data_IF_096184406926
#
_entry.id   IF_096184406926
#
_cell.length_a   1.000
_cell.length_b   1.000
_cell.length_c   1.000
_cell.angle_alpha   90.00
_cell.angle_beta   90.00
_cell.angle_gamma   90.00
#
_symmetry.space_group_name_H-M   'P 1'
#
loop_
_entity.id
_entity.type
_entity.pdbx_description
1 polymer ?
#
# COMPACT_ATOMS: atom_id res chain seq x y z
N UNK A 1 1.66 16.71 -12.25
CA UNK A 1 2.00 16.49 -11.67
C UNK A 1 2.94 17.69 -10.47
N UNK A 2 3.37 17.64 -9.90
CA UNK A 2 4.36 18.35 -8.87
C UNK A 2 5.74 18.34 -9.65
N UNK A 3 6.03 19.81 -9.73
CA UNK A 3 7.44 19.53 -10.52
C UNK A 3 8.57 19.08 -9.67
N UNK A 4 8.54 19.18 -8.42
CA UNK A 4 9.30 18.56 -7.40
C UNK A 4 8.96 18.05 -6.09
N UNK A 5 9.19 15.90 -5.98
CA UNK A 5 8.62 15.45 -4.68
C UNK A 5 9.31 15.49 -3.56
N UNK A 6 11.11 16.19 -3.83
CA UNK A 6 11.96 16.06 -2.24
C UNK A 6 11.30 16.33 -1.23
N UNK A 7 10.04 17.17 -1.34
CA UNK A 7 9.22 17.34 -0.11
C UNK A 7 8.23 16.95 0.99
N UNK A 8 7.99 16.05 -0.39
CA UNK A 8 7.16 14.73 0.42
C UNK A 8 7.77 13.90 0.21
N UNK A 9 9.23 13.35 -0.67
CA UNK A 9 9.70 11.66 -0.31
C UNK A 9 10.97 12.13 1.01
N UNK A 10 11.26 13.46 0.60
CA UNK A 10 12.65 13.42 2.06
C UNK A 10 12.54 15.00 2.44
N UNK A 11 11.42 14.84 3.87
CA UNK A 11 10.89 16.12 4.43
C UNK A 11 12.75 16.68 5.28
N UNK A 12 12.90 18.22 4.98
CA UNK A 12 13.67 18.50 5.19
C UNK A 12 14.03 18.47 7.15
N UNK A 13 13.06 17.95 7.68
CA UNK A 13 13.43 17.63 9.43
C UNK A 13 13.67 16.19 9.36
N UNK A 14 13.83 15.27 8.46
CA UNK A 14 14.38 13.55 8.41
C UNK A 14 15.75 13.80 9.00
N UNK A 15 16.22 13.48 10.05
CA UNK A 15 17.53 13.13 10.49
C UNK A 15 18.22 11.90 9.37
N UNK A 16 16.91 10.93 8.87
CA UNK A 16 17.69 9.63 8.78
C UNK A 16 16.44 9.12 6.97
N UNK A 17 17.19 8.33 6.55
CA UNK A 17 16.90 7.71 5.43
C UNK A 17 15.83 6.17 5.81
N UNK A 18 14.66 6.66 4.87
CA UNK A 18 13.92 5.67 5.14
C UNK A 18 14.35 4.46 4.75
N UNK A 19 13.72 3.03 5.25
CA UNK A 19 14.02 1.75 4.48
C UNK A 19 13.13 1.29 3.11
N UNK A 20 11.96 1.60 4.01
CA UNK A 20 10.51 1.50 3.16
C UNK A 20 9.68 2.79 3.10
N UNK A 21 9.34 3.08 2.01
CA UNK A 21 8.28 4.54 1.43
C UNK A 21 7.26 3.88 0.65
N UNK A 22 5.93 3.57 1.45
CA UNK A 22 4.83 3.54 1.10
C UNK A 22 3.90 4.44 0.73
N UNK A 23 3.38 5.08 -0.69
CA UNK A 23 2.36 5.64 -1.32
C UNK A 23 1.39 5.19 -1.85
N UNK A 24 0.29 5.76 -0.97
CA UNK A 24 -1.10 5.70 -0.99
C UNK A 24 -1.26 7.03 -1.93
N UNK A 25 -2.44 6.54 -3.32
CA UNK A 25 -3.04 8.14 -4.04
C UNK A 25 -4.67 7.68 -4.20
N UNK A 26 -4.90 8.94 -4.21
CA UNK A 26 -6.84 8.51 -3.98
C UNK A 26 -7.02 10.00 -5.69
N UNK A 27 -7.95 9.76 -6.70
CA UNK A 27 -8.27 10.47 -7.16
C UNK A 27 -6.69 10.89 -7.89
N UNK A 28 -5.63 10.02 -8.16
CA UNK A 28 -4.35 9.86 -8.73
C UNK A 28 -4.24 10.25 -10.37
N UNK A 29 -3.20 10.77 -10.96
CA UNK A 29 -3.41 11.15 -12.22
C UNK A 29 -3.66 9.51 -13.41
N UNK A 30 -4.03 10.62 -14.56
CA UNK A 30 -4.25 9.11 -15.51
C UNK A 30 -3.24 8.02 -15.91
N UNK A 31 -2.27 8.65 -15.99
CA UNK A 31 -0.83 8.10 -16.25
C UNK A 31 -0.17 8.07 -14.74
N UNK A 32 -0.23 6.56 -14.14
CA UNK A 32 -0.10 5.94 -13.41
C UNK A 32 1.81 5.68 -13.30
N UNK A 33 1.60 5.46 -14.45
CA UNK A 33 3.23 4.75 -14.97
C UNK A 33 4.50 6.05 -15.04
N UNK A 34 3.64 7.26 -15.30
CA UNK A 34 4.54 8.60 -15.50
C UNK A 34 4.36 8.75 -13.47
N UNK A 35 3.63 8.60 -12.60
CA UNK A 35 3.91 8.62 -11.64
C UNK A 35 4.81 8.08 -10.79
N UNK A 36 4.87 7.16 -10.87
CA UNK A 36 5.55 5.33 -10.04
C UNK A 36 7.21 5.82 -10.83
N UNK A 37 7.55 6.41 -12.05
CA UNK A 37 9.02 7.18 -12.66
C UNK A 37 9.38 8.25 -11.79
N UNK A 38 8.42 9.39 -11.66
CA UNK A 38 8.85 10.09 -11.22
C UNK A 38 9.38 10.02 -9.67
N UNK A 39 8.31 8.89 -8.84
CA UNK A 39 8.59 8.68 -7.68
C UNK A 39 9.89 8.01 -7.49
N UNK A 40 10.37 7.24 -8.49
CA UNK A 40 11.51 6.09 -8.46
C UNK A 40 12.84 7.34 -8.52
N UNK A 41 12.23 8.40 -9.95
CA UNK A 41 13.51 9.20 -9.85
C UNK A 41 13.88 10.24 -8.69
N UNK A 42 13.22 10.40 -7.97
CA UNK A 42 13.52 11.54 -6.99
C UNK A 42 13.85 10.60 -5.31
N UNK A 43 13.60 8.79 -5.62
CA UNK A 43 14.22 8.68 -4.65
C UNK A 43 15.36 7.93 -4.87
N UNK A 44 16.06 7.77 -6.14
CA UNK A 44 17.30 7.56 -6.37
C UNK A 44 17.80 5.82 -6.84
N UNK A 45 18.34 5.38 -7.34
CA UNK A 45 19.04 4.01 -7.60
C UNK A 45 19.07 2.93 -6.29
N UNK A 46 19.10 4.05 -4.83
CA UNK A 46 19.24 2.99 -3.61
C UNK A 46 17.55 2.41 -3.55
N UNK A 47 16.71 2.52 -3.53
CA UNK A 47 15.09 2.25 -3.71
C UNK A 47 15.06 1.62 -4.92
N UNK A 48 14.08 0.52 -5.24
CA UNK A 48 13.67 -0.45 -6.12
C UNK A 48 11.83 -0.08 -5.90
N UNK A 49 10.68 0.21 -6.92
CA UNK A 49 9.69 -0.35 -6.69
C UNK A 49 9.65 -2.08 -6.16
N UNK A 50 9.18 -2.19 -4.94
CA UNK A 50 8.99 -3.42 -4.59
C UNK A 50 7.79 -4.37 -5.67
N UNK A 51 6.61 -3.21 -5.19
CA UNK A 51 5.41 -3.81 -5.75
C UNK A 51 4.71 -2.54 -6.01
N UNK A 52 3.35 -2.16 -6.81
CA UNK A 52 2.62 -1.52 -6.78
C UNK A 52 0.97 -2.06 -6.99
N UNK A 53 -0.01 -1.65 -6.48
CA UNK A 53 -1.37 -2.20 -6.81
C UNK A 53 -2.23 -1.15 -6.85
N UNK A 54 -3.64 -1.15 -7.55
CA UNK A 54 -5.14 -0.08 -8.03
C UNK A 54 -5.68 -0.86 -8.00
N UNK A 55 -6.67 0.00 -7.54
CA UNK A 55 -8.51 -0.54 -7.48
C UNK A 55 -8.96 0.93 -8.29
N UNK A 56 -9.68 1.45 -9.26
CA UNK A 56 -9.68 2.20 -10.04
C UNK A 56 -9.10 3.40 -9.75
N UNK A 57 -9.69 4.88 -9.07
CA UNK A 57 -8.50 5.50 -9.03
C UNK A 57 -7.76 5.76 -7.69
N UNK A 58 -7.68 4.96 -7.22
CA UNK A 58 -6.87 4.19 -5.82
C UNK A 58 -5.20 3.62 -6.84
N UNK A 59 -4.17 4.21 -6.13
CA UNK A 59 -3.04 3.45 -6.36
C UNK A 59 -2.25 3.20 -5.14
N UNK A 60 -1.51 1.97 -4.82
CA UNK A 60 -0.45 1.94 -3.63
C UNK A 60 0.78 1.48 -4.56
N UNK A 61 2.32 2.26 -4.08
CA UNK A 61 3.07 2.25 -4.35
C UNK A 61 4.49 1.66 -3.12
N UNK A 62 4.63 0.90 -3.12
CA UNK A 62 6.04 0.70 -2.45
C UNK A 62 7.35 0.38 -2.37
N UNK A 63 8.50 1.04 -2.37
CA UNK A 63 9.63 1.09 -2.70
C UNK A 63 10.56 0.74 -1.31
N UNK A 64 11.14 -0.31 -1.66
CA UNK A 64 12.31 -0.45 -0.56
C UNK A 64 13.54 -0.36 -1.05
N UNK A 65 14.55 -0.28 -0.03
CA UNK A 65 15.83 0.18 -0.14
C UNK A 65 16.02 -1.20 -0.38
N UNK A 66 16.91 -1.47 -2.06
CA UNK A 66 17.72 -1.85 -2.92
C UNK A 66 18.06 -3.71 -2.06
N UNK A 67 18.90 -3.31 -1.13
CA UNK A 67 19.61 -4.30 -0.39
C UNK A 67 18.75 -5.05 0.18
N UNK A 68 17.70 -4.72 0.87
CA UNK A 68 16.55 -4.77 1.30
C UNK A 68 15.45 -6.46 1.51
N UNK A 69 15.21 -6.11 -0.59
CA UNK A 69 14.81 -6.88 -1.33
C UNK A 69 14.43 -8.71 -0.88
N UNK A 70 16.05 -8.97 -0.26
CA UNK A 70 15.70 -10.06 -0.25
C UNK A 70 15.35 -11.25 0.92
N UNK A 71 15.00 -9.95 1.90
CA UNK A 71 14.32 -10.28 3.02
C UNK A 71 12.78 -10.22 3.21
N UNK A 72 12.22 -9.75 2.01
CA UNK A 72 10.30 -10.03 1.70
C UNK A 72 10.51 -11.13 1.55
N UNK A 73 9.28 -11.93 2.15
CA UNK A 73 8.42 -12.59 1.58
C UNK A 73 8.36 -12.26 0.20
N UNK A 74 7.00 -13.27 -0.83
CA UNK A 74 5.91 -12.90 -1.27
C UNK A 74 5.12 -11.88 -1.53
N UNK A 75 5.05 -10.96 -2.23
CA UNK A 75 3.63 -9.63 -1.89
C UNK A 75 2.64 -10.32 -2.71
N UNK A 76 1.40 -9.91 -1.60
CA UNK A 76 0.13 -10.29 -1.49
C UNK A 76 0.09 -8.81 -1.77
N UNK A 77 -1.33 -9.00 -2.64
CA UNK A 77 -2.34 -7.57 -2.50
C UNK A 77 -3.74 -8.14 -2.39
N UNK A 78 -5.06 -6.97 -1.95
CA UNK A 78 -6.38 -6.99 -2.01
C UNK A 78 -6.98 -6.26 -2.25
N UNK A 79 -8.22 -5.91 -2.95
CA UNK A 79 -8.93 -4.89 -2.92
C UNK A 79 -10.33 -5.16 -2.88
N UNK A 80 -11.19 -4.06 -2.12
CA UNK A 80 -12.65 -3.90 -1.44
C UNK A 80 -13.13 -2.90 -2.16
N UNK A 81 -14.11 -2.94 -3.52
CA UNK A 81 -15.06 -2.05 -3.62
C UNK A 81 -16.64 -1.83 -2.52
N UNK A 82 -16.37 -0.42 -1.95
CA UNK A 82 -17.23 -0.29 -1.20
C UNK A 82 -18.27 -0.19 -1.75
N UNK A 83 -18.14 1.06 -2.35
CA UNK A 83 -19.16 1.48 -3.79
C UNK A 83 -19.06 1.96 -4.92
N UNK A 84 -19.82 1.35 -5.77
CA UNK A 84 -19.79 2.44 -7.35
C UNK A 84 -20.16 3.18 -7.50
N UNK A 85 -19.62 4.43 -7.73
CA UNK A 85 -20.12 5.90 -7.66
C UNK A 85 -21.00 6.11 -9.50
N UNK A 86 -19.92 5.57 -10.62
CA UNK A 86 -19.47 5.79 -11.81
C UNK A 86 -18.87 4.48 -12.25
N UNK A 87 -19.38 4.02 -13.76
CA UNK A 87 -18.18 2.88 -13.87
C UNK A 87 -17.30 3.15 -14.50
N UNK A 88 -16.26 3.97 -13.95
CA UNK A 88 -15.52 4.81 -13.83
C UNK A 88 -14.36 4.95 -12.20
N UNK A 89 -15.29 5.69 -12.00
CA UNK A 89 -15.11 6.08 -10.53
C UNK A 89 -15.82 4.96 -9.44
N UNK A 90 -15.36 3.90 -8.20
CA UNK A 90 -15.33 3.37 -7.29
C UNK A 90 -14.65 3.63 -6.21
N UNK A 91 -15.18 3.78 -5.27
CA UNK A 91 -14.60 4.28 -3.76
C UNK A 91 -14.75 2.78 -3.01
N UNK A 92 -13.21 2.44 -2.49
CA UNK A 92 -12.58 1.45 -1.82
C UNK A 92 -11.14 1.61 -1.04
N UNK A 93 -10.81 0.37 -1.19
CA UNK A 93 -9.39 0.08 -0.68
C UNK A 93 -8.58 -1.19 -1.42
N UNK A 94 -7.56 -0.09 -1.59
CA UNK A 94 -6.41 -1.47 -1.91
C UNK A 94 -5.52 -1.53 -0.90
N UNK A 95 -4.67 -2.86 -0.86
CA UNK A 95 -4.00 -3.57 0.04
C UNK A 95 -2.87 -4.25 -0.21
N UNK A 96 -1.79 -3.63 0.48
CA UNK A 96 -0.72 -4.99 0.25
C UNK A 96 0.02 -5.25 1.14
N UNK A 97 -0.28 -6.71 1.34
CA UNK A 97 1.09 -7.51 2.34
C UNK A 97 2.18 -8.47 2.16
N UNK A 98 3.28 -7.99 3.23
CA UNK A 98 4.41 -8.62 2.75
C UNK A 98 5.07 -8.88 4.32
N UNK A 99 5.83 -10.14 4.19
CA UNK A 99 6.20 -10.48 5.53
C UNK A 99 8.05 -9.83 5.57
N UNK A 100 8.49 -9.22 6.31
CA UNK A 100 9.52 -8.54 6.49
C UNK A 100 10.35 -9.19 7.37
N UNK A 101 11.73 -10.13 7.03
CA UNK A 101 11.79 -11.02 7.97
C UNK A 101 11.10 -11.76 8.84
N UNK A 102 10.97 -11.79 9.78
CA UNK A 102 9.55 -12.20 10.35
C UNK A 102 8.47 -11.44 11.03
N UNK A 103 8.66 -10.16 10.44
CA UNK A 103 7.62 -9.23 11.15
C UNK A 103 6.37 -9.07 9.24
N UNK A 104 5.56 -9.37 9.47
CA UNK A 104 4.65 -9.14 8.65
C UNK A 104 3.76 -7.74 8.99
N UNK A 105 3.99 -7.00 7.24
CA UNK A 105 3.01 -5.37 7.16
C UNK A 105 1.75 -5.83 6.30
N UNK A 106 0.89 -5.19 6.69
CA UNK A 106 -0.35 -4.55 5.99
C UNK A 106 -0.17 -3.11 5.80
N UNK A 107 -0.75 -2.73 4.54
CA UNK A 107 -0.61 -1.31 4.23
C UNK A 107 -2.44 -1.19 3.17
N UNK A 108 -2.82 -0.56 3.73
CA UNK A 108 -4.35 -0.13 3.13
C UNK A 108 -4.21 1.34 3.03
N UNK A 109 -4.31 1.38 1.60
CA UNK A 109 -5.05 2.56 1.49
C UNK A 109 -6.65 3.58 0.65
N UNK A 110 -7.14 3.91 1.62
CA UNK A 110 -8.51 3.95 0.85
C UNK A 110 -9.73 4.81 0.86
N UNK A 111 -10.55 5.25 -0.55
CA UNK A 111 -11.06 6.46 -0.36
C UNK A 111 -12.42 6.15 -0.05
N UNK A 112 -12.55 6.88 0.85
CA UNK A 112 -14.09 6.76 1.41
C UNK A 112 -15.34 8.01 1.18
N UNK A 113 -16.48 7.39 1.35
CA UNK A 113 -17.65 8.11 1.09
C UNK A 113 -17.21 10.08 1.18
N UNK A 114 -17.47 10.37 -0.02
CA UNK A 114 -17.62 11.82 0.24
C UNK A 114 -18.79 12.75 0.79
N UNK A 115 -18.44 13.97 1.37
CA UNK A 115 -19.87 14.79 2.26
C UNK A 115 -19.55 14.62 3.53
N UNK A 116 -19.70 16.01 3.80
CA UNK A 116 -19.71 16.69 5.84
C UNK A 116 -20.47 15.56 6.40
N UNK A 117 -21.75 15.40 6.23
CA UNK A 117 -22.92 14.85 6.94
C UNK A 117 -22.89 12.72 6.53
N UNK A 118 -21.83 12.90 5.97
CA UNK A 118 -21.50 11.22 5.28
C UNK A 118 -21.26 10.14 6.56
N UNK A 119 -21.07 10.40 7.94
CA UNK A 119 -20.17 9.84 9.09
C UNK A 119 -20.73 8.21 8.81
N UNK A 120 -22.19 7.91 8.54
CA UNK A 120 -22.28 6.66 9.06
C UNK A 120 -21.72 5.65 7.63
N UNK A 121 -21.97 6.71 6.39
CA UNK A 121 -21.54 5.70 5.29
C UNK A 121 -20.13 5.48 5.09
N UNK A 122 -19.06 6.33 5.86
CA UNK A 122 -17.76 6.37 5.69
C UNK A 122 -17.31 5.34 6.81
N UNK A 123 -18.61 5.00 8.00
CA UNK A 123 -18.03 3.88 9.37
C UNK A 123 -18.54 2.18 8.41
N UNK A 124 -19.47 2.34 7.33
CA UNK A 124 -19.51 1.22 6.52
C UNK A 124 -18.58 0.83 5.64
N UNK A 125 -18.14 1.86 4.79
CA UNK A 125 -16.67 1.53 3.81
C UNK A 125 -15.89 0.98 4.75
N UNK A 126 -15.61 1.65 6.06
CA UNK A 126 -14.67 1.06 7.37
C UNK A 126 -14.62 -0.70 7.55
N UNK A 127 -16.04 -0.50 8.08
CA UNK A 127 -16.27 -2.15 8.30
C UNK A 127 -16.06 -3.04 6.83
N UNK A 128 -16.95 -2.86 5.93
CA UNK A 128 -16.91 -3.36 4.75
C UNK A 128 -15.07 -4.17 4.43
N UNK A 129 -14.34 -2.79 4.82
CA UNK A 129 -13.25 -2.52 4.46
C UNK A 129 -12.42 -4.29 4.69
N UNK A 130 -12.84 -3.70 6.36
CA UNK A 130 -11.79 -5.07 7.14
C UNK A 130 -12.42 -6.33 7.18
N UNK A 131 -13.85 -6.36 6.86
CA UNK A 131 -14.68 -7.45 7.11
C UNK A 131 -13.82 -8.82 5.45
N UNK A 132 -13.73 -7.41 4.64
CA UNK A 132 -13.87 -7.97 3.18
C UNK A 132 -12.35 -8.22 2.15
N UNK A 133 -11.60 -7.86 3.27
CA UNK A 133 -9.58 -7.76 3.12
C UNK A 133 -9.44 -9.19 3.13
N UNK A 134 -9.13 -9.85 2.35
CA UNK A 134 -8.64 -11.00 2.44
C UNK A 134 -7.06 -11.43 2.01
N UNK A 135 -6.45 -11.01 2.84
CA UNK A 135 -5.07 -10.65 3.79
C UNK A 135 -4.55 -11.18 4.73
N UNK A 136 -3.29 -11.93 5.36
CA UNK A 136 -2.80 -11.92 4.10
C UNK A 136 -3.04 -13.46 3.95
N UNK A 137 -2.69 -13.61 2.68
CA UNK A 137 -4.10 -15.51 2.17
C UNK A 137 -2.53 -16.55 3.03
N UNK A 138 -1.74 -15.75 2.60
CA UNK A 138 -0.36 -17.09 3.12
C UNK A 138 -0.19 -16.40 4.44
N UNK A 139 -0.78 -16.83 5.58
CA UNK A 139 -0.54 -16.69 6.73
C UNK A 139 1.09 -17.62 7.55
N UNK A 140 2.37 -17.45 7.63
CA UNK A 140 3.61 -17.90 7.40
C UNK A 140 3.47 -17.95 9.34
N UNK A 141 2.97 -19.64 9.46
CA UNK A 141 3.36 -19.91 10.41
C UNK A 141 4.21 -19.19 11.59
N UNK A 142 4.04 -17.98 12.41
CA UNK A 142 5.08 -17.70 13.13
C UNK A 142 5.26 -18.26 14.31
N UNK A 143 4.78 -18.87 14.81
CA UNK A 143 4.61 -19.86 16.23
C UNK A 143 5.81 -21.20 16.25
N UNK A 144 6.88 -19.84 16.83
CA UNK A 144 8.17 -21.15 16.92
C UNK A 144 8.06 -21.84 17.83
N UNK A 145 6.75 -22.23 18.52
CA UNK A 145 6.55 -23.52 19.60
C UNK A 145 5.35 -24.48 18.82
N UNK A 146 5.50 -24.53 17.23
CA UNK A 146 4.56 -25.51 16.30
C UNK A 146 5.21 -25.87 15.00
N UNK A 147 6.90 -25.42 15.14
CA UNK A 147 7.63 -26.32 14.58
C UNK A 147 8.02 -27.57 14.69
N UNK A 148 6.75 -28.28 13.85
CA UNK A 148 7.01 -29.96 14.20
C UNK A 148 7.34 -30.60 15.70
N UNK A 149 6.53 -31.61 15.91
CA UNK A 149 6.50 -32.66 17.18
C UNK A 149 7.36 -33.35 15.97
N UNK A 150 9.03 -33.75 16.78
CA UNK A 150 10.19 -35.16 16.05
C UNK A 150 9.78 -35.93 15.47
N UNK A 151 9.82 -36.03 14.23
CA UNK A 151 10.29 -37.11 13.52
C UNK A 151 11.81 -37.82 13.97
#
# INVERSE_FOLDING_TARGET
LPDKLDDFLLPCDSQYIQDLYIIGTQEGIPDRREWEIRLQETLGPHFVLLYSAVHGVLHLSLFIRRDLIWFCSEVEQATVTTRIVSQIKTKGAVAISFTFFGTSFLFITSHFTSGQGKVYERMLDYNKTIEALALPRVVPDTNIYKSDPCE
#
